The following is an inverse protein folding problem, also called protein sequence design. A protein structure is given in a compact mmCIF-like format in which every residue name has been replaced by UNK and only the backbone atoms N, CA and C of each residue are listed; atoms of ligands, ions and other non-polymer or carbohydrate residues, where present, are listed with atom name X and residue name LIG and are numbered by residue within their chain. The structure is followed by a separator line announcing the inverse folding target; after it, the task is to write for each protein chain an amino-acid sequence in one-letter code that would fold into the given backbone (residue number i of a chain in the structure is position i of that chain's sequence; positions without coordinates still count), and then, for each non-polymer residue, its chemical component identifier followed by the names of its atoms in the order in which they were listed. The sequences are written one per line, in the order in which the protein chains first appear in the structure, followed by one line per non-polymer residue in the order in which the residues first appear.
data_IF_749550289854
#
_entry.id   IF_749550289854
#
_cell.length_a   1.000
_cell.length_b   1.000
_cell.length_c   1.000
_cell.angle_alpha   90.00
_cell.angle_beta   90.00
_cell.angle_gamma   90.00
#
_symmetry.space_group_name_H-M   'P 1'
#
loop_
_entity.id
_entity.type
_entity.pdbx_description
1 polymer ?
#
# COMPACT_ATOMS: atom_id res chain seq x y z
N UNK A 1 57.49 6.81 -10.28
CA UNK A 1 56.97 6.48 -11.77
C UNK A 1 55.47 6.62 -12.07
N UNK A 2 54.76 8.01 -11.96
CA UNK A 2 55.34 9.04 -13.19
C UNK A 2 54.62 8.32 -14.27
N UNK A 3 53.97 9.01 -15.06
CA UNK A 3 53.77 10.34 -15.67
C UNK A 3 52.21 10.65 -16.22
N UNK A 4 51.22 11.24 -15.81
CA UNK A 4 51.41 12.67 -16.25
C UNK A 4 51.05 12.88 -17.70
N UNK A 5 50.07 13.52 -17.96
CA UNK A 5 49.86 14.30 -19.11
C UNK A 5 48.22 15.03 -19.92
N UNK A 6 48.09 16.13 -18.95
CA UNK A 6 48.08 17.39 -19.81
C UNK A 6 46.80 17.25 -20.81
N UNK A 7 45.62 18.40 -20.44
CA UNK A 7 44.78 19.27 -21.01
C UNK A 7 45.33 19.47 -22.41
N UNK A 8 44.27 19.94 -23.73
CA UNK A 8 44.28 20.85 -24.42
C UNK A 8 43.35 21.63 -24.29
N UNK A 9 42.98 23.09 -24.03
CA UNK A 9 42.18 24.32 -24.37
C UNK A 9 41.86 24.46 -26.02
N UNK A 10 41.24 24.98 -26.39
CA UNK A 10 41.10 25.79 -27.41
C UNK A 10 39.54 26.15 -28.30
N UNK A 11 39.22 27.10 -29.13
CA UNK A 11 38.74 28.10 -28.55
C UNK A 11 37.16 28.48 -28.94
N UNK A 12 36.85 29.87 -28.31
CA UNK A 12 35.47 30.31 -29.15
C UNK A 12 35.69 31.33 -30.08
N UNK A 13 34.72 31.39 -30.88
CA UNK A 13 34.20 33.00 -31.43
C UNK A 13 33.79 34.05 -31.38
N UNK A 14 33.65 34.63 -30.98
CA UNK A 14 32.78 36.01 -30.56
C UNK A 14 32.83 36.88 -32.20
N UNK A 15 31.54 37.73 -32.15
CA UNK A 15 31.74 39.01 -33.08
C UNK A 15 30.27 38.48 -33.96
N UNK A 16 29.07 39.79 -34.29
CA UNK A 16 29.18 41.35 -33.95
C UNK A 16 28.22 41.34 -34.84
N UNK A 17 27.35 42.24 -34.08
CA UNK A 17 26.43 43.67 -34.52
C UNK A 17 25.30 43.38 -35.71
N UNK A 18 24.51 44.27 -35.75
CA UNK A 18 23.95 45.11 -35.69
C UNK A 18 22.76 45.76 -36.80
N UNK A 19 22.19 46.79 -35.96
CA UNK A 19 20.86 47.58 -37.16
C UNK A 19 19.83 47.00 -37.01
N UNK A 20 18.92 47.76 -36.24
CA UNK A 20 17.70 49.53 -36.25
C UNK A 20 17.08 49.12 -37.07
N UNK A 21 15.47 49.54 -36.72
CA UNK A 21 15.00 50.90 -37.06
C UNK A 21 13.94 50.29 -38.13
N UNK A 22 12.49 49.90 -38.33
CA UNK A 22 11.48 51.06 -38.45
C UNK A 22 10.37 50.70 -37.72
N UNK A 23 9.76 51.85 -37.16
CA UNK A 23 8.66 52.78 -36.57
C UNK A 23 7.13 52.14 -37.75
N UNK A 24 5.80 52.14 -36.97
CA UNK A 24 4.41 52.13 -37.89
C UNK A 24 3.91 51.82 -36.99
N UNK A 25 3.26 53.58 -36.55
CA UNK A 25 1.83 53.44 -35.97
C UNK A 25 0.61 53.00 -35.90
N UNK A 26 -0.29 52.51 -35.63
CA UNK A 26 -1.14 52.14 -36.62
C UNK A 26 -2.71 51.93 -35.20
N UNK A 27 -3.21 52.86 -35.15
CA UNK A 27 -4.31 53.28 -34.42
C UNK A 27 -5.59 52.48 -34.72
N UNK A 28 -5.95 52.11 -33.36
CA UNK A 28 -8.14 52.27 -33.67
C UNK A 28 -8.58 51.00 -34.23
N UNK A 29 -9.30 49.57 -33.13
CA UNK A 29 -10.88 50.42 -32.70
C UNK A 29 -11.22 48.95 -31.47
N UNK A 30 -11.58 49.80 -30.74
CA UNK A 30 -11.95 49.08 -29.50
C UNK A 30 -13.70 48.36 -30.22
N UNK A 31 -13.94 47.29 -29.99
CA UNK A 31 -15.12 46.59 -29.74
C UNK A 31 -15.15 45.20 -28.81
N UNK A 32 -16.28 45.91 -28.03
CA UNK A 32 -16.05 44.91 -26.55
C UNK A 32 -16.75 43.81 -27.64
N UNK A 33 -16.64 42.37 -26.76
CA UNK A 33 -17.63 41.60 -26.87
C UNK A 33 -17.10 40.35 -25.20
N UNK A 34 -17.39 41.14 -24.34
CA UNK A 34 -17.22 39.97 -22.98
C UNK A 34 -18.35 38.72 -22.84
N UNK A 35 -17.37 37.34 -23.54
CA UNK A 35 -17.86 36.54 -23.13
C UNK A 35 -17.30 35.60 -21.63
N UNK A 36 -18.46 35.17 -21.54
CA UNK A 36 -17.38 34.50 -19.91
C UNK A 36 -16.47 33.34 -20.19
N UNK A 37 -14.91 33.65 -20.17
CA UNK A 37 -13.81 32.79 -20.17
C UNK A 37 -14.07 31.54 -19.36
N UNK A 38 -15.03 30.82 -19.95
CA UNK A 38 -15.00 29.28 -18.80
C UNK A 38 -13.53 28.89 -18.74
N UNK A 39 -13.29 29.07 -17.50
CA UNK A 39 -11.85 28.74 -17.18
C UNK A 39 -11.82 26.91 -17.47
N UNK A 40 -11.69 26.14 -18.55
CA UNK A 40 -11.37 25.31 -19.02
C UNK A 40 -10.11 24.78 -17.71
N UNK A 41 -10.91 24.05 -16.53
CA UNK A 41 -9.85 23.62 -15.49
C UNK A 41 -9.29 22.29 -16.39
N UNK A 42 -7.99 22.49 -16.49
CA UNK A 42 -6.72 21.85 -17.03
C UNK A 42 -7.19 20.36 -15.99
N UNK A 43 -8.22 19.45 -16.71
CA UNK A 43 -8.14 18.08 -15.98
C UNK A 43 -6.95 17.37 -16.56
N UNK A 44 -6.45 17.02 -15.22
CA UNK A 44 -5.26 15.83 -15.30
C UNK A 44 -4.02 16.13 -15.28
N UNK A 45 -3.30 17.30 -14.51
CA UNK A 45 -2.52 16.97 -14.53
C UNK A 45 -1.27 17.33 -12.88
N UNK A 46 -2.37 17.06 -12.00
CA UNK A 46 -1.72 16.90 -10.91
C UNK A 46 -1.05 15.84 -10.27
N UNK A 47 -0.28 16.29 -9.36
CA UNK A 47 0.62 14.66 -8.97
C UNK A 47 0.10 14.90 -7.18
N UNK A 48 -0.06 13.21 -6.82
CA UNK A 48 -0.88 13.11 -5.59
C UNK A 48 0.30 12.46 -4.77
N UNK A 49 -0.20 12.22 -3.69
CA UNK A 49 0.80 11.49 -2.61
C UNK A 49 -0.13 10.41 -1.76
N UNK A 50 -0.02 9.62 -1.71
CA UNK A 50 -0.93 8.57 -0.62
C UNK A 50 0.34 7.83 0.46
N UNK A 51 0.06 8.41 1.81
CA UNK A 51 1.13 7.81 2.62
C UNK A 51 0.38 6.93 3.33
N UNK A 52 0.90 5.89 3.82
CA UNK A 52 0.21 4.60 4.81
C UNK A 52 1.49 4.48 6.00
N UNK A 53 1.29 4.75 7.52
CA UNK A 53 2.07 5.12 8.31
C UNK A 53 1.34 3.75 9.23
N UNK A 54 1.86 2.29 9.03
CA UNK A 54 1.39 1.37 9.48
C UNK A 54 2.20 0.63 10.78
N UNK A 55 1.68 -0.08 11.37
CA UNK A 55 2.77 -0.80 12.46
C UNK A 55 3.80 -1.21 12.23
N UNK A 56 3.89 -1.81 11.15
CA UNK A 56 5.71 -2.09 10.68
C UNK A 56 5.76 -1.94 9.16
N UNK A 57 5.53 -0.79 8.39
CA UNK A 57 6.18 -0.36 7.97
C UNK A 57 5.21 1.35 7.68
N UNK A 58 6.13 1.76 7.39
CA UNK A 58 6.02 3.40 6.52
C UNK A 58 6.06 3.65 5.09
N UNK A 59 5.01 3.62 4.35
CA UNK A 59 5.36 3.35 2.56
C UNK A 59 4.02 5.31 2.17
N UNK A 60 5.15 5.06 0.95
CA UNK A 60 4.38 6.38 0.22
C UNK A 60 4.20 5.94 -1.34
N UNK A 61 2.87 6.75 -1.99
CA UNK A 61 3.25 6.53 -3.15
C UNK A 61 2.63 7.91 -3.85
N UNK A 62 3.36 8.65 -5.09
CA UNK A 62 3.41 9.12 -5.34
C UNK A 62 2.81 9.02 -7.00
N UNK A 63 2.02 9.98 -7.71
CA UNK A 63 1.59 9.16 -8.41
C UNK A 63 0.79 10.32 -9.65
N UNK A 64 0.50 10.33 -10.83
CA UNK A 64 -0.51 11.21 -11.82
C UNK A 64 -1.47 10.73 -12.36
N UNK A 65 -2.50 10.99 -12.57
CA UNK A 65 -3.89 10.39 -13.14
C UNK A 65 -3.03 10.01 -15.00
N UNK A 66 -3.64 8.75 -15.02
CA UNK A 66 -3.03 8.21 -16.62
C UNK A 66 -4.28 7.23 -17.39
N UNK A 67 -4.62 8.06 -17.96
CA UNK A 67 -5.95 6.78 -18.63
C UNK A 67 -7.35 7.01 -17.79
N UNK A 68 -7.82 5.66 -17.48
CA UNK A 68 -8.66 5.30 -16.59
C UNK A 68 -8.14 5.27 -15.19
N UNK A 69 -6.65 4.92 -14.71
CA UNK A 69 -6.20 5.11 -13.45
C UNK A 69 -5.50 6.23 -13.76
N UNK A 70 -4.06 5.22 -13.18
CA UNK A 70 -2.79 6.22 -12.48
C UNK A 70 -1.43 5.38 -12.83
N UNK A 71 -0.59 6.87 -13.26
CA UNK A 71 0.80 6.38 -13.27
C UNK A 71 1.56 6.93 -11.38
N UNK A 72 2.02 5.72 -11.09
CA UNK A 72 3.44 5.99 -10.51
C UNK A 72 4.89 6.66 -10.36
N UNK A 73 4.93 7.66 -9.94
CA UNK A 73 6.13 8.87 -10.42
C UNK A 73 7.36 8.41 -9.25
N UNK A 74 6.46 8.20 -8.06
CA UNK A 74 7.58 7.96 -7.13
C UNK A 74 7.15 7.23 -5.77
N UNK A 75 8.44 6.15 -5.13
CA UNK A 75 7.31 5.47 -4.31
C UNK A 75 8.73 5.34 -3.12
N UNK A 76 8.40 5.29 -2.15
CA UNK A 76 8.86 4.51 -0.68
C UNK A 76 8.72 3.65 0.12
N UNK A 77 9.32 2.88 0.39
CA UNK A 77 8.97 2.02 1.42
C UNK A 77 10.13 1.71 2.59
N UNK A 78 9.63 1.63 4.17
CA UNK A 78 10.39 1.11 4.81
C UNK A 78 9.82 0.43 6.04
N UNK A 79 10.56 -0.69 6.37
CA UNK A 79 10.46 -1.66 7.58
C UNK A 79 10.39 -0.06 8.94
N UNK A 80 9.52 -0.21 9.71
CA UNK A 80 9.56 1.11 10.81
C UNK A 80 9.68 0.11 12.00
N UNK A 81 8.83 -1.00 12.07
CA UNK A 81 8.05 -1.22 13.35
C UNK A 81 7.87 -0.52 14.50
N UNK A 82 6.54 0.15 13.81
CA UNK A 82 6.17 1.32 14.90
C UNK A 82 5.18 0.55 16.49
N UNK A 83 4.88 0.01 16.04
CA UNK A 83 4.01 -1.23 16.17
C UNK A 83 4.57 -2.26 17.57
N UNK A 84 5.79 -2.15 17.51
CA UNK A 84 7.02 -2.73 18.51
C UNK A 84 6.81 -2.68 20.04
N UNK A 85 6.16 -3.41 20.64
CA UNK A 85 6.01 -3.89 21.92
C UNK A 85 5.04 -3.12 22.44
N UNK A 86 3.95 -2.51 21.42
CA UNK A 86 2.79 -1.89 21.92
C UNK A 86 1.96 -2.50 23.02
N UNK A 87 1.38 -4.03 22.23
CA UNK A 87 0.76 -4.70 22.75
C UNK A 87 0.72 -5.48 24.69
N UNK A 88 2.50 -4.94 24.95
CA UNK A 88 2.61 -4.75 26.13
C UNK A 88 2.70 -3.99 26.79
N UNK A 89 3.08 -2.60 26.34
CA UNK A 89 3.38 -1.16 27.34
C UNK A 89 2.56 -0.41 26.90
N UNK A 90 1.47 -0.55 25.97
CA UNK A 90 0.41 0.36 25.59
C UNK A 90 0.84 1.04 25.22
N UNK A 91 2.37 2.24 24.25
CA UNK A 91 2.67 3.07 23.68
C UNK A 91 3.96 2.88 22.96
N UNK A 92 4.21 3.54 22.20
CA UNK A 92 4.89 3.75 21.07
C UNK A 92 6.42 3.51 21.81
N UNK A 93 7.31 3.46 21.39
CA UNK A 93 8.76 3.12 22.28
C UNK A 93 9.45 4.58 21.48
N UNK A 94 10.35 5.27 21.64
CA UNK A 94 11.14 6.08 21.43
C UNK A 94 11.93 5.63 20.32
N UNK A 95 12.61 4.80 20.28
CA UNK A 95 13.94 4.21 19.11
C UNK A 95 12.32 3.90 17.98
N UNK A 96 11.30 3.29 18.53
CA UNK A 96 10.35 3.40 16.91
C UNK A 96 9.67 4.57 16.39
N UNK A 97 9.77 5.66 17.36
CA UNK A 97 8.97 7.04 17.27
C UNK A 97 10.30 7.74 15.96
N UNK A 98 11.89 7.33 16.58
CA UNK A 98 12.95 7.69 15.55
C UNK A 98 13.09 6.89 14.39
N UNK A 99 13.05 6.36 14.41
CA UNK A 99 12.64 4.99 13.02
C UNK A 99 11.76 5.80 11.94
N UNK A 100 10.51 6.38 12.76
CA UNK A 100 9.58 6.94 12.02
C UNK A 100 9.63 8.11 11.31
N UNK A 101 10.45 9.23 12.11
CA UNK A 101 10.88 10.54 11.73
C UNK A 101 11.29 10.37 10.79
N UNK A 102 13.00 9.46 10.75
CA UNK A 102 13.67 9.25 10.13
C UNK A 102 13.00 9.18 8.31
N UNK A 103 12.14 7.99 8.96
CA UNK A 103 11.25 7.41 6.99
C UNK A 103 10.53 8.70 6.42
N UNK A 104 9.79 9.17 7.90
CA UNK A 104 9.05 10.54 7.45
C UNK A 104 9.34 11.89 6.75
N UNK A 105 10.80 12.10 7.19
CA UNK A 105 11.40 12.98 7.03
C UNK A 105 11.40 12.82 5.50
N UNK A 106 12.24 11.56 4.64
CA UNK A 106 12.32 11.20 3.28
C UNK A 106 10.91 11.40 2.76
N UNK A 107 10.23 10.82 3.60
CA UNK A 107 8.76 11.01 2.90
C UNK A 107 8.23 12.60 2.26
N UNK A 108 8.59 13.58 3.34
CA UNK A 108 8.46 14.62 3.29
C UNK A 108 9.26 15.42 2.16
N UNK A 109 10.55 15.41 1.90
CA UNK A 109 11.12 15.56 1.12
C UNK A 109 10.89 15.28 -0.56
N UNK A 110 10.44 13.46 -0.51
CA UNK A 110 10.23 13.23 -1.85
C UNK A 110 8.58 13.97 -2.51
N UNK A 111 8.24 14.52 -1.72
CA UNK A 111 6.33 15.21 -1.70
C UNK A 111 7.23 16.23 -2.31
N UNK A 112 7.70 16.88 -1.79
CA UNK A 112 8.38 18.53 -1.90
C UNK A 112 8.74 18.24 -3.24
N UNK A 113 9.70 17.19 -3.29
CA UNK A 113 10.96 17.29 -4.41
C UNK A 113 9.83 17.17 -6.21
N UNK A 114 8.59 16.19 -5.42
CA UNK A 114 7.18 15.96 -6.79
C UNK A 114 6.47 17.08 -6.81
N UNK A 115 6.46 17.59 -6.00
CA UNK A 115 5.46 19.02 -5.92
C UNK A 115 4.11 18.32 -6.05
N UNK A 116 3.69 17.55 -5.01
CA UNK A 116 2.74 16.50 -4.92
C UNK A 116 1.35 18.29 -4.08
N UNK A 117 0.24 18.07 -4.99
CA UNK A 117 -0.79 18.89 -3.94
C UNK A 117 -1.71 18.44 -3.95
N UNK A 118 -2.36 17.41 -3.80
CA UNK A 118 -3.17 16.93 -3.32
C UNK A 118 -2.35 15.37 -2.34
N UNK A 119 -2.56 15.55 -1.10
CA UNK A 119 -2.19 14.26 -0.19
C UNK A 119 -2.87 13.84 0.90
N UNK A 120 -2.93 12.65 1.06
CA UNK A 120 -3.59 11.43 1.99
C UNK A 120 -2.74 11.32 2.80
N UNK A 121 -2.46 11.40 3.69
CA UNK A 121 -1.61 11.02 4.72
C UNK A 121 -1.64 10.16 6.37
N UNK A 122 -1.99 9.07 6.46
CA UNK A 122 -2.19 8.74 7.39
C UNK A 122 -1.73 7.56 8.21
N UNK A 123 -2.23 7.18 9.00
CA UNK A 123 -1.89 6.19 10.35
C UNK A 123 -2.82 5.64 10.63
N UNK A 124 -2.33 4.24 10.88
CA UNK A 124 -3.79 3.01 10.85
C UNK A 124 -2.91 2.42 12.29
N UNK A 125 -3.23 1.39 12.66
CA UNK A 125 -3.59 0.29 14.41
C UNK A 125 -2.37 1.35 15.31
N UNK A 126 -1.07 1.20 14.66
CA UNK A 126 -0.43 1.53 15.75
C UNK A 126 -0.57 2.65 16.28
N UNK A 127 -1.10 3.91 15.64
CA UNK A 127 -1.63 5.11 16.37
C UNK A 127 -3.19 5.24 16.58
N UNK A 128 -3.83 3.70 16.63
CA UNK A 128 -5.22 3.84 17.20
C UNK A 128 -4.76 3.37 18.47
N UNK A 129 -3.73 2.24 18.69
CA UNK A 129 -3.90 1.67 20.00
C UNK A 129 -2.80 2.24 21.23
N UNK A 130 -1.92 3.57 20.79
CA UNK A 130 -0.83 3.65 21.64
C UNK A 130 -1.37 5.02 22.78
N UNK A 131 -1.09 4.92 23.63
CA UNK A 131 -1.83 6.10 23.94
C UNK A 131 -0.77 7.38 24.22
N UNK A 132 0.49 7.32 23.58
CA UNK A 132 0.96 8.57 23.25
C UNK A 132 1.01 8.94 21.81
N UNK A 133 0.28 8.24 21.53
CA UNK A 133 -0.30 8.69 19.63
C UNK A 133 -0.42 9.73 19.24
N UNK A 134 -1.12 10.82 20.23
CA UNK A 134 -0.84 12.57 20.03
C UNK A 134 0.21 13.26 19.84
N UNK A 135 1.02 12.82 21.29
CA UNK A 135 2.25 13.36 21.27
C UNK A 135 3.46 12.70 20.22
N UNK A 136 3.25 12.22 19.57
CA UNK A 136 3.98 11.31 18.63
C UNK A 136 3.59 12.04 17.21
N UNK A 137 2.19 12.17 16.75
CA UNK A 137 1.47 13.48 15.88
C UNK A 137 2.32 14.89 15.96
N UNK A 138 2.30 14.90 16.81
CA UNK A 138 2.58 16.11 17.34
C UNK A 138 4.00 16.80 16.71
N UNK A 139 5.01 15.52 17.46
CA UNK A 139 6.32 15.39 16.95
C UNK A 139 6.60 15.21 15.35
N UNK A 140 6.10 14.67 15.02
CA UNK A 140 6.02 14.42 13.92
C UNK A 140 5.39 15.47 12.67
N UNK A 141 4.68 16.24 13.13
CA UNK A 141 3.94 17.30 12.35
C UNK A 141 5.30 19.01 12.62
N UNK A 142 5.57 18.75 13.92
CA UNK A 142 6.98 19.72 13.74
C UNK A 142 8.26 19.86 13.58
N UNK A 143 8.79 18.31 13.36
CA UNK A 143 9.89 18.06 12.40
C UNK A 143 9.86 17.54 11.38
N UNK A 144 8.63 17.14 11.08
CA UNK A 144 8.99 16.80 9.06
C UNK A 144 8.10 17.80 8.16
N UNK A 145 7.11 18.29 8.93
CA UNK A 145 5.88 19.27 8.60
C UNK A 145 4.67 18.27 7.90
N UNK A 146 5.02 17.03 7.92
CA UNK A 146 3.41 16.22 7.58
C UNK A 146 2.70 15.91 9.05
N UNK A 147 1.15 16.24 8.31
CA UNK A 147 0.25 16.08 9.60
C UNK A 147 -0.59 14.78 9.02
N UNK A 148 -0.60 13.82 10.32
CA UNK A 148 -1.03 12.32 10.30
C UNK A 148 -2.53 12.54 10.40
N UNK A 149 -3.49 11.99 9.47
CA UNK A 149 -4.60 11.72 10.10
C UNK A 149 -4.58 9.95 10.79
N UNK A 150 -5.29 10.04 11.39
CA UNK A 150 -5.71 9.04 12.34
C UNK A 150 -7.65 8.18 11.83
N UNK A 151 -7.17 7.71 10.91
CA UNK A 151 -8.20 6.67 10.03
C UNK A 151 -9.09 5.59 10.93
N UNK A 152 -9.96 5.98 10.99
CA UNK A 152 -10.85 4.13 11.39
C UNK A 152 -10.84 3.06 10.74
N UNK A 153 -11.21 1.83 11.39
CA UNK A 153 -11.12 0.68 10.80
C UNK A 153 -11.85 0.58 9.13
N UNK A 154 -13.15 1.02 9.61
CA UNK A 154 -13.60 1.51 8.39
C UNK A 154 -13.61 2.22 7.34
N UNK A 155 -12.83 2.94 7.22
CA UNK A 155 -12.35 3.71 6.20
C UNK A 155 -11.22 2.79 5.67
N UNK A 156 -10.13 2.42 6.65
CA UNK A 156 -9.30 1.31 5.85
C UNK A 156 -9.32 0.67 5.44
N UNK A 157 -10.41 -0.39 5.79
CA UNK A 157 -11.30 -1.61 4.60
C UNK A 157 -12.05 -0.93 3.45
N UNK A 158 -12.50 0.14 3.47
CA UNK A 158 -13.00 0.61 2.46
C UNK A 158 -11.88 0.90 0.98
N UNK A 159 -10.78 1.68 1.74
CA UNK A 159 -9.81 1.94 0.99
C UNK A 159 -9.42 0.89 0.32
N UNK A 160 -8.75 -0.10 1.30
CA UNK A 160 -8.43 -1.47 0.58
C UNK A 160 -9.02 -2.39 -0.36
N UNK A 161 -10.21 -1.98 -0.30
CA UNK A 161 -11.49 -2.17 -1.37
C UNK A 161 -11.04 -1.39 -2.92
N UNK A 162 -11.10 0.00 -2.58
CA UNK A 162 -10.85 0.97 -3.61
C UNK A 162 -9.56 0.64 -4.37
N UNK A 163 -8.83 0.26 -3.80
CA UNK A 163 -7.58 -0.07 -4.06
C UNK A 163 -7.55 -1.30 -4.88
N UNK A 164 -7.39 -2.43 -4.72
CA UNK A 164 -7.45 -3.95 -4.92
C UNK A 164 -8.68 -4.21 -5.86
N UNK A 165 -9.91 -3.33 -6.15
CA UNK A 165 -10.68 -3.32 -6.87
C UNK A 165 -10.80 -3.91 -8.39
N UNK A 166 -9.78 -3.43 -9.11
CA UNK A 166 -9.34 -3.70 -10.11
C UNK A 166 -9.01 -5.24 -10.53
N UNK A 167 -8.29 -5.78 -9.24
CA UNK A 167 -7.78 -7.22 -9.15
C UNK A 167 -9.39 -8.16 -9.04
N UNK A 168 -10.67 -7.67 -8.72
CA UNK A 168 -11.86 -8.95 -8.62
C UNK A 168 -12.33 -9.52 -10.39
N UNK A 169 -12.80 -11.06 -9.69
CA UNK A 169 -12.94 -11.54 -11.01
C UNK A 169 -13.78 -11.23 -11.70
N UNK A 170 -13.52 -10.50 -13.05
CA UNK A 170 -15.30 -10.17 -13.74
C UNK A 170 -15.69 -11.32 -13.76
N UNK A 171 -15.58 -12.55 -14.27
CA UNK A 171 -16.37 -13.39 -14.23
C UNK A 171 -17.29 -13.83 -12.94
N UNK A 172 -16.48 -13.55 -11.61
CA UNK A 172 -17.07 -13.77 -10.11
C UNK A 172 -18.27 -13.00 -9.85
N UNK A 173 -18.77 -13.49 -8.71
CA UNK A 173 -19.89 -12.86 -7.69
C UNK A 173 -19.40 -12.32 -6.86
N UNK A 174 -17.81 -11.71 -6.54
CA UNK A 174 -17.34 -11.22 -5.45
C UNK A 174 -15.95 -11.68 -5.09
N UNK A 175 -15.42 -11.64 -3.77
CA UNK A 175 -14.33 -11.67 -3.09
C UNK A 175 -14.49 -12.05 -1.75
N UNK A 176 -13.72 -12.71 -1.44
CA UNK A 176 -13.35 -12.20 0.72
C UNK A 176 -11.80 -11.39 0.65
N UNK A 177 -12.21 -10.20 0.55
CA UNK A 177 -10.43 -9.48 0.87
C UNK A 177 -9.93 -9.74 2.03
N UNK A 178 -8.88 -9.23 1.94
CA UNK A 178 -8.11 -9.66 3.53
C UNK A 178 -7.42 -8.83 3.31
N UNK A 179 -6.73 -7.89 4.39
CA UNK A 179 -5.20 -7.41 4.62
C UNK A 179 -4.29 -7.58 5.83
N UNK A 180 -3.65 -8.42 5.88
CA UNK A 180 -2.73 -8.96 6.85
C UNK A 180 -1.91 -7.93 7.01
N UNK A 181 -2.33 -6.74 8.22
CA UNK A 181 -1.19 -6.05 8.59
C UNK A 181 -0.30 -6.21 9.68
N UNK A 182 0.24 -5.23 10.15
CA UNK A 182 1.35 -5.29 11.39
C UNK A 182 0.69 -5.59 12.48
N UNK A 183 -0.29 -5.04 13.04
CA UNK A 183 -0.89 -4.81 14.30
C UNK A 183 -2.78 -5.74 13.78
N UNK A 184 -3.30 -5.66 13.02
CA UNK A 184 -4.27 -6.17 12.50
C UNK A 184 -4.29 -6.45 11.24
N UNK A 185 -5.91 -7.22 11.27
CA UNK A 185 -6.33 -7.59 10.08
C UNK A 185 -7.58 -7.81 9.70
N UNK A 186 -7.57 -6.96 8.28
CA UNK A 186 -9.16 -6.77 8.33
C UNK A 186 -9.57 -7.68 6.76
N UNK A 187 -10.66 -8.13 6.94
CA UNK A 187 -11.63 -9.39 5.96
C UNK A 187 -12.73 -8.10 5.75
N UNK A 188 -12.99 -8.38 4.03
CA UNK A 188 -13.84 -8.34 3.77
C UNK A 188 -14.84 -8.52 2.87
N UNK A 189 -16.11 -9.15 2.88
CA UNK A 189 -16.71 -9.82 2.07
C UNK A 189 -17.32 -8.41 0.90
N UNK A 190 -16.99 -8.93 -0.50
CA UNK A 190 -17.63 -8.11 -1.57
C UNK A 190 -17.83 -8.74 -2.30
N UNK A 191 -19.24 -8.27 -2.58
CA UNK A 191 -20.52 -8.77 -3.52
C UNK A 191 -20.13 -7.86 -5.44
N UNK A 192 -20.68 -8.72 -6.19
CA UNK A 192 -20.66 -8.00 -7.39
C UNK A 192 -21.47 -8.84 -8.13
N UNK A 193 -22.47 -8.06 -8.85
CA UNK A 193 -23.60 -8.82 -10.05
C UNK A 193 -22.61 -8.81 -11.25
N UNK A 194 -22.85 -9.79 -11.64
CA UNK A 194 -21.76 -10.76 -12.90
C UNK A 194 -22.94 -10.23 -13.80
N UNK A 195 -23.59 -10.43 -13.80
CA UNK A 195 -25.26 -9.58 -14.88
C UNK A 195 -25.22 -8.11 -15.36
N UNK A 196 -23.99 -7.40 -13.91
CA UNK A 196 -24.31 -6.39 -14.57
C UNK A 196 -22.62 -5.45 -15.25
N UNK A 197 -22.89 -5.35 -16.21
CA UNK A 197 -21.35 -4.75 -16.53
C UNK A 197 -20.87 -4.15 -16.44
N UNK A 198 -21.20 -3.29 -15.10
CA UNK A 198 -20.45 -1.93 -14.69
C UNK A 198 -20.52 -1.96 -13.04
N UNK A 199 -20.97 -2.81 -12.58
CA UNK A 199 -21.42 -3.45 -11.17
C UNK A 199 -20.15 -2.88 -10.54
N UNK A 200 -20.35 -2.03 -9.87
CA UNK A 200 -20.02 -1.35 -8.50
C UNK A 200 -19.23 -2.32 -7.58
N UNK A 201 -17.93 -2.82 -7.15
CA UNK A 201 -17.92 -3.88 -6.15
C UNK A 201 -18.94 -2.95 -4.99
N UNK A 202 -19.38 -3.66 -3.82
CA UNK A 202 -20.35 -3.51 -2.84
C UNK A 202 -19.86 -4.06 -1.63
N UNK A 203 -19.46 -3.71 -0.74
CA UNK A 203 -19.08 -4.06 0.80
C UNK A 203 -20.21 -4.70 0.94
N UNK A 204 -20.20 -5.95 1.66
CA UNK A 204 -21.73 -6.63 1.91
C UNK A 204 -21.23 -6.44 3.75
N UNK A 205 -20.45 -6.68 3.78
CA UNK A 205 -19.60 -6.80 5.30
C UNK A 205 -18.41 -6.88 5.64
N UNK A 206 -17.53 -6.28 6.47
CA UNK A 206 -16.54 -6.37 7.21
C UNK A 206 -16.27 -6.56 8.42
N UNK A 207 -15.16 -6.81 8.80
CA UNK A 207 -14.17 -6.78 10.62
C UNK A 207 -13.05 -6.61 10.08
N UNK A 208 -12.40 -6.03 11.21
CA UNK A 208 -11.19 -6.05 11.88
C UNK A 208 -10.95 -6.62 12.70
N UNK A 209 -9.93 -7.67 12.86
CA UNK A 209 -9.44 -8.31 14.12
C UNK A 209 -8.11 -7.76 14.78
N UNK A 210 -7.58 -7.56 16.01
CA UNK A 210 -6.42 -6.81 16.49
C UNK A 210 -5.43 -7.55 16.81
N UNK A 211 -5.43 -8.89 15.51
CA UNK A 211 -4.12 -9.45 15.30
C UNK A 211 -3.49 -9.17 13.89
N UNK A 212 -2.17 -8.95 13.94
CA UNK A 212 -1.82 -8.67 12.64
C UNK A 212 -0.29 -9.83 12.71
N UNK A 213 0.62 -9.61 12.02
CA UNK A 213 2.16 -10.12 11.70
C UNK A 213 3.24 -10.14 12.81
N UNK A 214 2.87 -8.54 13.46
CA UNK A 214 3.64 -8.29 14.70
C UNK A 214 3.41 -9.17 15.99
N UNK A 215 1.83 -8.67 16.70
CA UNK A 215 1.29 -8.67 17.55
C UNK A 215 0.85 -10.88 17.67
N UNK A 216 0.92 -11.14 16.81
CA UNK A 216 1.19 -12.43 16.71
C UNK A 216 2.66 -13.02 16.77
N UNK A 217 3.85 -12.35 16.07
CA UNK A 217 4.95 -13.13 16.42
C UNK A 217 5.25 -12.55 17.72
N UNK A 218 4.87 -11.55 18.13
CA UNK A 218 5.20 -11.44 19.54
C UNK A 218 4.69 -11.81 20.71
N UNK A 219 3.55 -12.51 20.54
CA UNK A 219 2.86 -13.73 21.46
C UNK A 219 3.18 -15.06 21.25
N UNK A 220 3.76 -15.38 20.34
CA UNK A 220 3.97 -17.22 20.17
C UNK A 220 5.22 -17.34 19.67
N UNK A 221 6.26 -16.18 19.61
CA UNK A 221 7.41 -15.85 18.90
C UNK A 221 7.37 -15.88 17.34
N UNK A 222 8.49 -15.66 16.58
CA UNK A 222 8.27 -15.38 15.58
C UNK A 222 9.91 -15.88 14.34
N UNK A 223 10.97 -16.47 15.60
CA UNK A 223 11.98 -16.87 14.91
C UNK A 223 12.04 -18.62 14.82
N UNK A 224 11.59 -19.46 16.05
CA UNK A 224 11.58 -20.68 16.23
C UNK A 224 9.99 -21.13 16.60
N UNK A 225 9.66 -21.31 15.50
CA UNK A 225 8.40 -21.56 15.02
C UNK A 225 8.17 -22.81 14.85
N UNK A 226 7.70 -23.82 15.78
CA UNK A 226 7.43 -25.03 16.15
C UNK A 226 5.72 -25.14 15.69
N UNK A 227 5.74 -27.09 14.96
CA UNK A 227 4.55 -27.27 14.58
C UNK A 227 3.33 -26.83 15.67
N UNK A 228 3.58 -27.15 16.95
CA UNK A 228 2.84 -26.73 17.81
C UNK A 228 2.16 -25.24 18.32
N UNK A 229 3.40 -24.46 17.82
CA UNK A 229 3.11 -22.82 17.83
C UNK A 229 2.75 -22.54 16.84
N UNK A 230 2.59 -23.16 15.54
CA UNK A 230 2.03 -22.52 14.64
C UNK A 230 0.73 -22.74 14.30
N UNK A 231 0.13 -24.32 15.20
CA UNK A 231 -1.32 -24.86 15.10
C UNK A 231 -1.92 -23.55 16.12
N UNK A 232 -1.23 -23.19 17.67
CA UNK A 232 -1.72 -22.81 18.45
C UNK A 232 -2.20 -21.05 17.97
N UNK A 233 -1.19 -20.50 16.79
CA UNK A 233 -1.20 -18.84 15.89
C UNK A 233 -2.62 -19.02 14.94
N UNK A 234 -2.76 -20.29 14.36
CA UNK A 234 -3.81 -20.71 13.40
C UNK A 234 -5.30 -20.84 14.42
N UNK A 235 -5.10 -21.47 15.46
CA UNK A 235 -6.28 -21.69 16.54
C UNK A 235 -6.94 -19.93 16.99
N UNK A 236 -5.65 -19.49 17.49
CA UNK A 236 -6.28 -18.20 17.92
C UNK A 236 -6.62 -17.22 16.60
N UNK A 237 -5.92 -17.08 15.73
CA UNK A 237 -6.92 -16.38 14.47
C UNK A 237 -8.43 -16.80 14.17
N UNK A 238 -8.87 -17.97 13.84
CA UNK A 238 -9.46 -18.79 13.95
C UNK A 238 -10.89 -18.09 14.76
N UNK A 239 -10.34 -18.23 15.91
CA UNK A 239 -11.49 -17.54 16.98
C UNK A 239 -11.98 -16.37 17.03
N UNK A 240 -11.34 -15.39 16.56
CA UNK A 240 -11.53 -14.31 15.95
C UNK A 240 -12.79 -14.08 15.38
N UNK A 241 -11.91 -14.71 13.72
CA UNK A 241 -13.01 -15.08 12.27
C UNK A 241 -14.03 -15.49 12.58
N UNK A 242 -14.19 -16.73 13.60
CA UNK A 242 -15.02 -17.85 13.79
C UNK A 242 -16.59 -16.84 13.36
N UNK A 243 -16.78 -15.68 14.39
CA UNK A 243 -18.30 -15.15 14.13
C UNK A 243 -18.32 -14.17 13.22
N UNK A 244 -17.67 -13.72 12.30
CA UNK A 244 -17.77 -13.41 11.09
C UNK A 244 -17.85 -14.10 9.75
N UNK A 245 -17.22 -15.77 9.67
CA UNK A 245 -17.30 -16.69 9.04
C UNK A 245 -18.77 -17.65 9.25
N UNK A 246 -19.52 -17.32 10.51
CA UNK A 246 -20.89 -17.84 10.37
C UNK A 246 -21.82 -17.23 10.36
N UNK A 247 -21.60 -15.82 10.18
CA UNK A 247 -22.80 -15.37 9.29
C UNK A 247 -22.60 -14.44 8.14
N UNK A 248 -21.23 -14.90 7.77
CA UNK A 248 -21.17 -14.21 6.46
C UNK A 248 -20.02 -15.43 5.43
N UNK A 249 -20.14 -16.27 6.16
CA UNK A 249 -19.48 -17.49 5.27
C UNK A 249 -19.99 -18.37 4.38
N UNK A 250 -21.57 -17.99 4.41
CA UNK A 250 -22.42 -18.84 3.31
C UNK A 250 -22.61 -18.33 1.51
N UNK A 251 -22.76 -18.73 0.88
CA UNK A 251 -23.01 -18.41 -0.67
C UNK A 251 -21.67 -17.93 -1.40
N UNK A 252 -20.58 -18.95 -0.90
CA UNK A 252 -19.47 -18.32 -1.59
C UNK A 252 -19.37 -18.79 -2.85
N UNK A 253 -19.84 -19.21 -3.52
CA UNK A 253 -20.42 -19.73 -5.11
C UNK A 253 -19.46 -18.58 -5.95
N UNK A 254 -18.78 -19.08 -7.06
CA UNK A 254 -18.02 -18.15 -7.70
C UNK A 254 -17.21 -17.02 -7.22
N UNK A 255 -16.73 -17.27 -6.29
CA UNK A 255 -16.08 -15.99 -5.44
C UNK A 255 -14.33 -15.96 -4.99
N UNK A 256 -13.91 -15.61 -4.73
CA UNK A 256 -12.13 -15.98 -4.52
C UNK A 256 -11.77 -15.52 -3.24
N UNK A 257 -10.72 -15.44 -2.57
CA UNK A 257 -9.79 -14.82 -2.00
C UNK A 257 -8.92 -13.60 -2.51
N UNK A 258 -8.96 -12.47 -2.16
CA UNK A 258 -8.42 -11.68 -2.53
C UNK A 258 -7.41 -11.21 -1.59
N UNK A 259 -6.57 -11.43 -1.68
CA UNK A 259 -5.17 -10.98 -0.14
C UNK A 259 -4.36 -10.02 -0.59
N UNK A 260 -4.35 -9.13 0.10
CA UNK A 260 -3.37 -7.76 0.33
C UNK A 260 -2.26 -7.92 1.10
N UNK A 261 -0.96 -6.64 1.00
CA UNK A 261 0.02 -6.77 2.10
C UNK A 261 0.67 -7.58 1.97
N UNK A 262 1.89 -7.60 2.84
CA UNK A 262 3.51 -7.85 2.58
C UNK A 262 3.52 -9.37 2.67
N UNK A 263 2.46 -10.32 3.77
CA UNK A 263 2.43 -11.34 3.75
C UNK A 263 1.94 -11.96 2.58
N UNK A 264 0.83 -12.19 1.56
CA UNK A 264 0.44 -12.18 0.36
C UNK A 264 1.57 -12.33 -0.57
N UNK A 265 2.16 -11.31 -0.50
CA UNK A 265 3.09 -10.50 -1.98
C UNK A 265 4.30 -11.46 -1.79
N UNK A 266 5.15 -11.80 0.08
CA UNK A 266 5.88 -12.41 0.41
C UNK A 266 5.98 -13.67 0.30
N UNK A 267 4.80 -14.66 0.14
CA UNK A 267 3.94 -15.72 -0.04
C UNK A 267 4.16 -16.01 -1.74
N UNK A 268 3.35 -14.68 -2.34
CA UNK A 268 3.36 -15.26 -4.26
C UNK A 268 4.86 -14.96 -4.61
N UNK A 269 5.72 -14.16 -4.30
CA UNK A 269 7.12 -14.25 -4.67
C UNK A 269 7.93 -15.46 -4.24
N UNK A 270 7.78 -16.02 -3.02
CA UNK A 270 8.50 -17.89 -2.89
C UNK A 270 8.00 -18.58 -3.83
N UNK A 271 6.62 -18.57 -3.59
CA UNK A 271 5.95 -19.83 -4.86
C UNK A 271 6.21 -19.75 -6.29
N UNK A 272 6.71 -18.48 -6.82
CA UNK A 272 7.33 -18.27 -8.11
C UNK A 272 8.85 -18.17 -8.32
N UNK A 273 9.42 -18.68 -7.40
CA UNK A 273 10.93 -18.56 -7.05
C UNK A 273 11.60 -17.72 -7.49
N UNK A 274 11.32 -16.42 -7.17
CA UNK A 274 11.73 -14.98 -7.67
C UNK A 274 13.17 -14.87 -7.32
N UNK A 275 14.52 -14.82 -7.98
CA UNK A 275 15.31 -14.46 -7.33
C UNK A 275 15.74 -12.86 -7.01
N UNK A 276 14.82 -12.28 -7.06
CA UNK A 276 14.61 -11.13 -6.55
C UNK A 276 12.66 -10.51 -6.83
N UNK A 277 12.03 -10.05 -5.35
CA UNK A 277 11.02 -9.49 -5.60
C UNK A 277 10.51 -8.36 -6.86
N UNK A 278 9.56 -8.98 -7.73
CA UNK A 278 9.18 -8.10 -8.59
C UNK A 278 7.72 -7.83 -8.52
N UNK A 279 7.07 -6.49 -8.11
CA UNK A 279 5.97 -6.38 -7.99
C UNK A 279 5.37 -6.69 -9.28
N UNK A 280 5.91 -6.90 -10.16
CA UNK A 280 4.97 -6.97 -11.59
C UNK A 280 4.84 -8.16 -11.92
N UNK A 281 5.64 -9.19 -11.43
CA UNK A 281 5.15 -10.30 -10.89
C UNK A 281 4.08 -11.11 -10.68
N UNK A 282 4.54 -10.16 -9.34
CA UNK A 282 3.45 -10.82 -8.34
C UNK A 282 1.81 -10.32 -8.13
N UNK A 283 1.85 -8.96 -8.49
CA UNK A 283 0.51 -8.41 -8.19
C UNK A 283 -0.55 -8.84 -9.60
N UNK A 284 -1.54 -9.70 -9.03
CA UNK A 284 -2.21 -10.03 -9.71
C UNK A 284 -1.97 -11.54 -10.16
N UNK A 285 -1.41 -11.82 -9.48
CA UNK A 285 -1.59 -13.86 -10.07
C UNK A 285 -2.29 -14.46 -9.28
N UNK A 286 -3.02 -15.72 -9.85
CA UNK A 286 -3.28 -16.50 -9.35
C UNK A 286 -2.59 -17.81 -8.29
N UNK A 287 -3.00 -17.63 -7.41
CA UNK A 287 -2.24 -18.90 -6.63
C UNK A 287 -3.68 -19.80 -6.17
N UNK A 288 -3.64 -21.57 -6.69
CA UNK A 288 -4.59 -22.06 -5.93
C UNK A 288 -4.24 -22.76 -4.75
N UNK A 289 -5.44 -23.39 -4.10
CA UNK A 289 -5.07 -23.71 -2.59
C UNK A 289 -3.77 -25.12 -2.10
N UNK A 290 -3.74 -25.66 -3.02
CA UNK A 290 -2.67 -26.19 -3.09
C UNK A 290 -1.22 -25.58 -3.39
N UNK A 291 -1.37 -24.63 -3.93
CA UNK A 291 0.09 -23.85 -4.33
C UNK A 291 0.61 -23.22 -3.09
N UNK A 292 -0.72 -22.50 -2.29
CA UNK A 292 -0.74 -21.95 -1.26
C UNK A 292 -0.12 -22.63 0.11
N UNK A 293 -0.77 -24.15 0.40
CA UNK A 293 0.01 -24.80 0.82
C UNK A 293 1.46 -25.43 1.05
N UNK A 294 1.21 -25.95 -0.18
CA UNK A 294 2.74 -26.56 -0.57
C UNK A 294 4.25 -25.05 0.02
N UNK A 295 3.65 -23.94 -0.51
CA UNK A 295 4.37 -22.47 -0.12
C UNK A 295 4.41 -22.53 1.50
N UNK A 296 3.54 -22.41 2.11
CA UNK A 296 3.24 -22.36 3.58
C UNK A 296 4.04 -23.44 4.27
N UNK A 297 3.87 -25.08 3.75
CA UNK A 297 4.62 -26.45 3.97
C UNK A 297 6.31 -26.46 3.99
N UNK A 298 6.83 -25.20 2.42
CA UNK A 298 8.03 -25.09 2.08
C UNK A 298 8.41 -23.96 3.49
N UNK A 299 7.79 -22.82 3.72
CA UNK A 299 8.18 -22.07 4.68
C UNK A 299 8.15 -22.33 6.15
N UNK A 300 7.70 -23.09 6.39
CA UNK A 300 7.42 -23.91 7.74
C UNK A 300 8.76 -24.70 7.81
N UNK A 301 9.36 -25.66 6.53
CA UNK A 301 10.25 -26.57 6.53
C UNK A 301 11.37 -25.49 6.81
N UNK A 302 11.94 -24.14 6.80
CA UNK A 302 12.92 -23.51 6.52
C UNK A 302 13.26 -22.61 7.85
N UNK A 303 14.36 -23.14 8.34
CA UNK A 303 15.03 -22.28 9.64
C UNK A 303 14.95 -20.78 9.32
N UNK A 304 14.78 -20.05 10.73
CA UNK A 304 14.83 -18.30 10.56
C UNK A 304 16.17 -18.03 9.55
N UNK A 305 17.15 -18.79 9.71
CA UNK A 305 18.33 -18.27 8.61
C UNK A 305 18.62 -18.38 7.44
N UNK A 306 17.70 -19.59 6.58
CA UNK A 306 16.62 -19.74 5.45
C UNK A 306 15.64 -18.71 4.94
N UNK A 307 14.94 -18.76 5.93
CA UNK A 307 14.02 -16.96 5.73
C UNK A 307 14.72 -15.97 5.35
N UNK A 308 15.29 -16.15 6.08
CA UNK A 308 16.19 -14.01 6.09
C UNK A 308 17.49 -14.23 5.28
N UNK A 309 17.48 -15.05 4.15
CA UNK A 309 18.38 -15.37 3.42
C UNK A 309 17.43 -15.47 1.91
N UNK A 310 15.85 -15.71 2.04
CA UNK A 310 15.09 -16.03 0.92
C UNK A 310 15.30 -14.88 0.33
N UNK A 311 15.38 -14.83 -1.01
CA UNK A 311 15.72 -13.49 -2.28
C UNK A 311 13.94 -12.23 -2.21
N UNK A 312 13.08 -13.07 -1.64
CA UNK A 312 11.55 -12.35 -1.56
C UNK A 312 11.46 -11.91 -0.04
N UNK A 313 12.10 -12.29 0.84
CA UNK A 313 11.64 -12.10 2.21
C UNK A 313 12.79 -11.56 2.45
N UNK A 314 12.23 -9.77 3.41
CA UNK A 314 13.40 -9.45 3.74
C UNK A 314 13.83 -9.91 5.17
N UNK A 315 15.89 -9.34 5.62
CA UNK A 315 15.68 -9.88 6.87
C UNK A 315 14.90 -9.38 8.19
N UNK A 316 14.44 -8.20 7.52
CA UNK A 316 13.37 -7.47 9.00
C UNK A 316 11.78 -7.88 8.82
N UNK A 317 11.48 -9.30 7.84
CA UNK A 317 10.51 -10.11 7.60
C UNK A 317 10.52 -11.59 8.10
N UNK A 318 12.11 -12.13 8.29
CA UNK A 318 12.21 -13.04 8.52
C UNK A 318 11.43 -13.74 9.76
N UNK A 319 11.08 -13.08 10.63
CA UNK A 319 10.50 -13.31 12.14
C UNK A 319 8.91 -13.47 11.85
N UNK A 320 8.80 -12.23 11.00
CA UNK A 320 6.79 -12.66 10.55
C UNK A 320 6.04 -13.13 9.77
N UNK A 321 6.95 -13.61 8.81
CA UNK A 321 6.40 -14.07 7.73
C UNK A 321 5.32 -15.25 8.10
N UNK A 322 5.95 -16.41 9.40
CA UNK A 322 5.26 -17.62 9.31
C UNK A 322 3.59 -17.20 10.49
N UNK A 323 3.63 -15.62 11.18
CA UNK A 323 2.72 -15.94 11.42
C UNK A 323 1.53 -14.96 10.70
N UNK A 324 1.76 -14.57 9.91
CA UNK A 324 1.37 -14.16 8.50
C UNK A 324 1.10 -15.41 7.41
N UNK A 325 1.46 -16.47 7.65
CA UNK A 325 1.20 -17.77 7.08
C UNK A 325 -0.28 -18.28 7.77
N UNK A 326 0.02 -18.54 9.48
CA UNK A 326 -1.04 -18.63 10.28
C UNK A 326 -1.95 -17.86 10.20
N UNK A 327 -1.93 -16.54 9.83
CA UNK A 327 -3.52 -15.76 9.97
C UNK A 327 -4.04 -16.24 8.51
N UNK A 328 -3.26 -16.31 7.61
CA UNK A 328 -4.03 -17.05 5.98
C UNK A 328 -4.46 -17.86 6.30
N UNK A 329 -3.83 -19.08 7.16
CA UNK A 329 -4.24 -20.25 7.38
C UNK A 329 -5.57 -20.50 7.71
N UNK A 330 -5.61 -19.59 8.79
CA UNK A 330 -7.19 -19.56 9.46
C UNK A 330 -8.24 -18.97 8.11
N UNK A 331 -7.43 -17.96 7.60
CA UNK A 331 -8.43 -16.99 6.81
C UNK A 331 -8.89 -18.52 5.44
N UNK A 332 -8.37 -19.04 5.34
CA UNK A 332 -8.72 -20.02 4.03
C UNK A 332 -9.24 -21.17 4.56
N UNK A 333 -9.28 -21.76 5.98
CA UNK A 333 -10.16 -22.54 6.54
C UNK A 333 -11.77 -21.96 7.12
N UNK A 334 -11.56 -20.47 7.37
CA UNK A 334 -13.28 -20.27 7.62
C UNK A 334 -13.50 -20.06 6.22
N UNK A 335 -12.95 -19.63 5.29
CA UNK A 335 -13.39 -19.63 3.59
C UNK A 335 -12.59 -20.22 2.84
N UNK A 336 -13.28 -21.23 2.74
CA UNK A 336 -12.66 -22.96 1.44
C UNK A 336 -12.97 -22.42 0.00
N UNK A 337 -12.39 -21.28 -0.36
CA UNK A 337 -12.09 -21.14 -1.73
C UNK A 337 -11.31 -21.66 -2.36
N UNK A 338 -11.36 -21.76 -3.59
CA UNK A 338 -10.33 -22.71 -4.26
C UNK A 338 -8.91 -21.85 -4.80
N UNK A 339 -9.00 -20.22 -5.05
CA UNK A 339 -8.09 -19.50 -5.36
C UNK A 339 -7.90 -18.16 -4.78
N UNK A 340 -6.90 -17.86 -4.60
CA UNK A 340 -6.38 -16.89 -4.36
C UNK A 340 -6.14 -15.93 -5.54
N UNK A 341 -6.45 -14.54 -5.59
CA UNK A 341 -5.79 -13.29 -6.02
C UNK A 341 -4.82 -12.69 -5.29
N UNK A 342 -3.67 -12.54 -5.42
CA UNK A 342 -2.51 -11.73 -4.96
C UNK A 342 -2.87 -10.44 -5.69
N UNK A 343 -2.36 -9.37 -4.37
CA UNK A 343 -2.88 -7.63 -4.44
C UNK A 343 -1.53 -7.48 -4.24
N UNK A 344 -0.66 -6.73 -4.83
CA UNK A 344 0.63 -5.73 -4.25
C UNK A 344 0.21 -4.09 -4.24
N UNK A 345 -1.16 -4.11 -3.99
CA UNK A 345 -2.10 -2.47 -4.08
C UNK A 345 -2.96 -3.00 -2.42
N UNK A 346 -3.47 -1.93 -2.45
CA UNK A 346 -4.42 -1.92 -1.19
C UNK A 346 -4.92 -0.17 -0.87
N UNK A 347 -4.12 0.20 0.50
CA UNK A 347 -4.69 1.37 0.70
C UNK A 347 -4.12 2.51 0.21
N UNK A 348 -3.10 2.66 -0.11
CA UNK A 348 -2.71 3.29 -1.03
C UNK A 348 -3.21 4.46 -2.03
N UNK A 349 -2.96 3.20 -3.27
CA UNK A 349 -3.52 2.76 -4.37
C UNK A 349 -5.17 3.08 -4.09
N UNK A 350 -5.92 3.02 -2.91
CA UNK A 350 -7.52 3.30 -2.75
C UNK A 350 -7.53 4.96 -2.69
N UNK A 351 -6.91 5.08 -1.62
CA UNK A 351 -6.84 7.13 -1.65
C UNK A 351 -6.21 7.81 -2.43
N UNK A 352 -5.46 7.01 -3.71
CA UNK A 352 -5.04 7.73 -4.65
C UNK A 352 -5.91 8.13 -6.01
N UNK A 353 -6.55 6.54 -5.95
CA UNK A 353 -8.00 6.91 -6.67
C UNK A 353 -9.27 7.71 -6.38
N UNK A 354 -9.63 7.22 -4.81
CA UNK A 354 -10.49 8.35 -4.42
C UNK A 354 -10.28 9.58 -4.33
N UNK A 355 -9.04 10.61 -4.20
CA UNK A 355 -8.30 11.36 -4.54
C UNK A 355 -8.90 11.92 -6.05
N UNK A 356 -8.35 11.16 -6.60
CA UNK A 356 -8.54 11.45 -7.99
C UNK A 356 -10.01 11.64 -8.66
N UNK A 357 -10.77 10.63 -8.35
CA UNK A 357 -12.10 10.50 -8.59
C UNK A 357 -12.83 12.17 -7.54
N UNK A 358 -12.11 12.07 -6.78
CA UNK A 358 -13.23 14.08 -5.95
C UNK A 358 -12.69 14.55 -6.95
N UNK A 359 -10.90 14.96 -7.39
CA UNK A 359 -10.93 15.89 -8.63
C UNK A 359 -11.55 15.95 -9.61
N UNK A 360 -12.21 14.74 -10.14
CA UNK A 360 -12.31 14.47 -11.67
C UNK A 360 -11.64 14.48 -12.60
N UNK A 361 -10.20 14.02 -12.20
CA UNK A 361 -9.10 14.09 -13.04
C UNK A 361 -9.24 12.05 -13.18
N UNK A 362 -9.99 10.86 -12.61
CA UNK A 362 -10.00 9.65 -13.52
C UNK A 362 -11.29 10.11 -14.21
N UNK A 363 -11.94 9.40 -15.47
CA UNK A 363 -12.70 9.39 -16.06
C UNK A 363 -13.85 8.71 -14.78
N UNK A 364 -15.01 9.48 -14.55
CA UNK A 364 -15.97 8.99 -13.62
C UNK A 364 -16.52 7.84 -14.96
N UNK A 365 -17.21 6.80 -13.89
CA UNK A 365 -17.81 6.07 -14.23
C UNK A 365 -19.15 6.87 -15.30
N UNK A 366 -19.14 6.81 -16.57
CA UNK A 366 -20.55 7.41 -16.59
C UNK A 366 -21.50 6.39 -16.87
#
# INVERSE_FOLDING_TARGET
MDEDTRLRDGPVPRGDEGQRLHSGEGQVRRSGLQGPVAAARAAGTGVYAALDLGTNNCRLLIACPAGDGFRVVDSFSRIIRLGEGISTTGSISDAAIDRALAALSICSDKIRYRRARRLRLIATEACRAASNADGFRDRVAAETGIRLEVIDRETEAALAVIGCSPLLDPQGRGAILFDIGGGSTELVRIARDPDEQDAVPRIKAWMSIPLGVVTLAEHFGGRDVTAQSYAMMVQEVAQYIAPFAAEHGGGLRNMHLLGTSGTVTTLAGVHLNLPRYDRRRVDGIWMSDADITATIARLLGMSYRERANNNCISVERADLVLAGCAILDAIRNAFPLPRLRVADRGLREGMLVEMMREDGALGGCR
#
